data_IF_053175397483
#
_entry.id   IF_053175397483
#
_cell.length_a   1.000
_cell.length_b   1.000
_cell.length_c   1.000
_cell.angle_alpha   90.00
_cell.angle_beta   90.00
_cell.angle_gamma   90.00
#
_symmetry.space_group_name_H-M   'P 1'
#
loop_
_entity.id
_entity.type
_entity.pdbx_description
1 polymer ?
#
# COMPACT_ATOMS: atom_id res chain seq x y z
N UNK A 1 -36.05 -17.05 -59.97
CA UNK A 1 -36.57 -16.47 -58.46
C UNK A 1 -36.10 -17.70 -57.11
N UNK A 2 -34.68 -17.97 -56.82
CA UNK A 2 -34.45 -18.43 -55.45
C UNK A 2 -32.84 -18.13 -55.29
N UNK A 3 -32.34 -17.36 -55.94
CA UNK A 3 -31.30 -17.09 -55.29
C UNK A 3 -31.26 -16.37 -54.14
N UNK A 4 -32.02 -15.36 -54.28
CA UNK A 4 -32.07 -14.18 -53.45
C UNK A 4 -32.46 -15.06 -51.79
N UNK A 5 -33.19 -16.15 -52.21
CA UNK A 5 -33.81 -16.19 -50.72
C UNK A 5 -33.01 -16.96 -50.00
N UNK A 6 -32.12 -18.12 -50.74
CA UNK A 6 -30.72 -18.78 -49.96
C UNK A 6 -30.03 -17.54 -49.19
N UNK A 7 -29.61 -16.46 -50.06
CA UNK A 7 -28.85 -15.23 -49.40
C UNK A 7 -29.66 -14.68 -48.13
N UNK A 8 -30.38 -14.51 -47.69
CA UNK A 8 -31.11 -14.08 -46.81
C UNK A 8 -31.36 -15.20 -45.62
N UNK A 9 -31.20 -16.65 -45.98
CA UNK A 9 -31.51 -17.58 -44.87
C UNK A 9 -29.65 -17.48 -44.36
N UNK A 10 -28.96 -17.72 -45.07
CA UNK A 10 -27.33 -17.36 -44.96
C UNK A 10 -27.13 -16.37 -43.82
N UNK A 11 -27.87 -15.33 -44.02
CA UNK A 11 -27.20 -13.97 -43.65
C UNK A 11 -27.74 -13.94 -42.21
N UNK A 12 -29.23 -14.58 -41.82
CA UNK A 12 -29.79 -14.89 -40.86
C UNK A 12 -29.18 -16.27 -40.03
N UNK A 13 -28.63 -16.93 -40.46
CA UNK A 13 -28.20 -18.09 -39.86
C UNK A 13 -26.65 -17.41 -39.21
N UNK A 14 -26.35 -16.68 -40.01
CA UNK A 14 -24.66 -16.25 -39.82
C UNK A 14 -24.80 -14.85 -38.55
N UNK A 15 -26.27 -14.24 -38.85
CA UNK A 15 -26.12 -12.81 -37.60
C UNK A 15 -26.42 -13.63 -36.47
N UNK A 16 -27.08 -15.12 -36.08
CA UNK A 16 -27.60 -15.61 -35.28
C UNK A 16 -26.31 -16.70 -34.82
N UNK A 17 -25.11 -17.00 -35.17
CA UNK A 17 -23.90 -17.76 -35.13
C UNK A 17 -22.79 -16.55 -34.59
N UNK A 18 -23.06 -15.26 -34.79
CA UNK A 18 -22.15 -13.79 -34.58
C UNK A 18 -23.10 -13.53 -33.16
N UNK A 19 -24.45 -13.73 -32.93
CA UNK A 19 -24.86 -13.44 -31.50
C UNK A 19 -25.00 -14.23 -30.56
N UNK A 20 -24.66 -15.45 -30.99
CA UNK A 20 -24.15 -16.60 -29.95
C UNK A 20 -23.11 -16.71 -30.01
N UNK A 21 -21.79 -16.12 -30.38
CA UNK A 21 -20.61 -15.93 -30.55
C UNK A 21 -19.94 -14.82 -29.41
N UNK A 22 -20.75 -13.84 -29.38
CA UNK A 22 -20.60 -12.49 -28.81
C UNK A 22 -21.06 -12.65 -27.42
N UNK A 23 -21.89 -13.77 -27.03
CA UNK A 23 -22.33 -13.82 -25.84
C UNK A 23 -21.51 -15.01 -25.00
N UNK A 24 -20.90 -15.65 -25.75
CA UNK A 24 -19.90 -17.05 -25.48
C UNK A 24 -18.55 -15.57 -25.28
N UNK A 25 -18.16 -15.00 -25.93
CA UNK A 25 -17.46 -13.93 -25.92
C UNK A 25 -17.08 -12.97 -24.25
N UNK A 26 -18.46 -12.83 -23.69
CA UNK A 26 -18.41 -11.98 -22.80
C UNK A 26 -18.50 -13.13 -21.43
N UNK A 27 -17.84 -14.34 -21.71
CA UNK A 27 -17.96 -14.97 -20.62
C UNK A 27 -16.41 -15.38 -20.78
N UNK A 28 -15.42 -14.86 -21.32
CA UNK A 28 -14.34 -14.63 -21.41
C UNK A 28 -13.75 -13.44 -20.48
N UNK A 29 -14.69 -12.10 -19.71
CA UNK A 29 -14.39 -11.30 -19.37
C UNK A 29 -14.70 -11.19 -17.87
N UNK A 30 -14.46 -12.69 -17.65
CA UNK A 30 -13.76 -12.91 -16.17
C UNK A 30 -12.16 -12.77 -16.70
N UNK A 31 -12.26 -10.96 -16.56
CA UNK A 31 -10.73 -10.39 -16.48
C UNK A 31 -10.01 -11.38 -15.68
N UNK A 32 -8.88 -11.52 -15.69
CA UNK A 32 -7.74 -12.20 -15.21
C UNK A 32 -6.86 -10.51 -14.22
N UNK A 33 -7.85 -10.05 -13.70
CA UNK A 33 -7.75 -8.98 -13.04
C UNK A 33 -6.52 -9.31 -12.01
N UNK A 34 -5.44 -8.75 -12.04
CA UNK A 34 -4.74 -9.03 -10.90
C UNK A 34 -4.98 -9.38 -9.67
N UNK A 35 -4.99 -10.76 -8.75
CA UNK A 35 -5.69 -11.18 -7.77
C UNK A 35 -4.91 -10.16 -6.38
N UNK A 36 -6.33 -9.13 -6.35
CA UNK A 36 -5.40 -8.73 -4.92
C UNK A 36 -4.74 -9.26 -4.06
N UNK A 37 -3.54 -8.72 -3.63
CA UNK A 37 -2.50 -9.41 -2.88
C UNK A 37 -3.53 -9.21 -1.51
N UNK A 38 -3.72 -10.56 -1.12
CA UNK A 38 -4.24 -10.47 0.40
C UNK A 38 -3.90 -9.83 1.36
N UNK A 39 -4.90 -9.23 2.17
CA UNK A 39 -4.17 -7.91 3.07
C UNK A 39 -3.83 -8.65 4.32
N UNK A 40 -2.50 -8.23 4.79
CA UNK A 40 -1.99 -9.06 6.22
C UNK A 40 -2.38 -9.59 6.90
N UNK A 41 -3.64 -9.36 7.27
CA UNK A 41 -4.44 -9.71 8.21
C UNK A 41 -5.37 -10.48 8.03
N UNK A 42 -5.46 -11.14 7.03
CA UNK A 42 -6.31 -11.71 5.87
C UNK A 42 -7.51 -10.92 5.71
N UNK A 43 -8.46 -11.28 4.19
CA UNK A 43 -9.72 -11.50 3.92
C UNK A 43 -10.61 -11.41 5.68
N UNK A 44 -11.27 -10.50 5.99
CA UNK A 44 -12.21 -10.61 6.96
C UNK A 44 -13.65 -11.00 6.10
N UNK A 45 -14.64 -11.40 7.10
CA UNK A 45 -15.69 -12.01 7.37
C UNK A 45 -16.91 -11.16 6.38
N UNK A 46 -16.45 -9.75 6.00
CA UNK A 46 -17.04 -9.42 4.85
C UNK A 46 -16.26 -8.08 4.52
N UNK A 47 -16.73 -7.15 3.25
CA UNK A 47 -15.94 -6.40 2.60
C UNK A 47 -15.46 -5.19 3.44
N UNK A 48 -16.54 -4.76 4.15
CA UNK A 48 -16.52 -3.57 5.51
C UNK A 48 -14.99 -4.11 6.26
N UNK A 49 -14.48 -5.38 6.75
CA UNK A 49 -13.58 -6.05 7.58
C UNK A 49 -12.00 -5.71 6.40
N UNK A 50 -12.17 -6.35 5.09
CA UNK A 50 -11.01 -6.79 4.38
C UNK A 50 -10.88 -4.92 4.17
N UNK A 51 -11.42 -3.95 3.68
CA UNK A 51 -11.26 -2.45 3.24
C UNK A 51 -10.46 -2.14 4.86
N UNK A 52 -10.96 -2.51 5.93
CA UNK A 52 -10.35 -1.99 7.15
C UNK A 52 -8.90 -2.80 7.56
N UNK A 53 -8.50 -4.00 6.79
CA UNK A 53 -7.45 -4.67 7.12
C UNK A 53 -6.21 -4.11 6.04
N UNK A 54 -7.23 -3.70 4.65
CA UNK A 54 -5.86 -3.09 3.83
C UNK A 54 -5.60 -1.27 4.34
N UNK A 55 -6.23 -0.97 4.79
CA UNK A 55 -6.29 0.38 5.69
C UNK A 55 -5.54 0.10 6.69
N UNK A 56 -5.07 -0.53 7.65
CA UNK A 56 -4.36 -1.09 8.50
C UNK A 56 -2.65 -0.93 8.12
N UNK A 57 -2.48 -1.81 7.25
CA UNK A 57 -1.55 -2.07 6.07
C UNK A 57 -1.16 -0.80 5.31
N UNK A 58 -1.92 0.12 4.90
CA UNK A 58 -1.35 1.62 4.91
C UNK A 58 -1.05 2.42 5.87
N UNK A 59 -1.86 2.81 6.80
CA UNK A 59 -1.32 3.61 7.84
C UNK A 59 0.47 2.90 8.77
N UNK A 60 0.07 1.29 8.67
CA UNK A 60 1.48 0.54 9.44
C UNK A 60 2.48 0.94 8.11
N UNK A 61 2.49 1.54 7.20
CA UNK A 61 3.79 2.21 6.16
C UNK A 61 4.07 3.44 6.30
N UNK A 62 2.67 4.17 6.55
CA UNK A 62 3.05 5.30 6.80
C UNK A 62 3.63 5.58 7.85
N UNK A 63 3.23 4.78 9.41
CA UNK A 63 3.73 4.74 10.15
C UNK A 63 5.53 4.80 10.29
N UNK A 64 5.82 3.83 9.38
CA UNK A 64 7.07 3.50 9.19
C UNK A 64 8.14 4.34 8.63
N UNK A 65 7.54 5.18 7.28
CA UNK A 65 7.99 6.00 7.22
C UNK A 65 7.74 7.84 7.79
N UNK A 66 7.19 7.81 8.62
CA UNK A 66 7.44 8.63 9.76
C UNK A 66 8.52 8.69 10.22
N UNK A 67 8.27 7.08 10.96
CA UNK A 67 9.62 6.67 12.11
C UNK A 67 11.38 6.78 11.45
N UNK A 68 11.46 6.53 9.96
CA UNK A 68 12.30 6.29 9.41
C UNK A 68 12.65 8.10 9.39
N UNK A 69 11.53 8.99 8.91
CA UNK A 69 11.90 10.59 8.89
C UNK A 69 12.59 11.35 10.11
N UNK A 70 11.66 10.68 11.42
CA UNK A 70 12.17 10.82 12.77
C UNK A 70 13.85 10.21 13.36
N UNK A 71 14.47 9.37 12.83
CA UNK A 71 15.36 8.96 12.82
C UNK A 71 16.56 9.77 11.91
N UNK A 72 16.53 10.17 11.18
CA UNK A 72 16.53 10.96 9.93
C UNK A 72 17.16 12.28 10.78
N UNK A 73 15.93 12.85 11.38
CA UNK A 73 15.94 14.33 11.88
C UNK A 73 16.88 14.04 13.60
N UNK A 74 17.21 12.82 14.26
CA UNK A 74 17.67 12.44 15.26
C UNK A 74 19.27 12.64 14.83
N UNK A 75 19.89 11.82 14.15
CA UNK A 75 21.07 11.51 13.40
C UNK A 75 21.71 12.68 12.95
N UNK A 76 20.89 14.12 12.31
CA UNK A 76 21.09 15.07 11.88
C UNK A 76 21.51 15.50 12.92
N UNK A 77 20.57 15.80 13.76
CA UNK A 77 21.19 17.03 15.48
C UNK A 77 22.31 15.97 16.00
N UNK A 78 22.50 15.01 16.47
CA UNK A 78 23.53 14.37 16.52
C UNK A 78 24.68 14.80 15.96
N UNK A 79 25.08 14.55 14.57
CA UNK A 79 25.72 15.05 14.10
C UNK A 79 26.31 16.70 13.93
N UNK A 80 25.35 17.30 14.05
CA UNK A 80 26.19 18.70 14.12
C UNK A 80 26.92 18.34 15.80
N UNK A 81 25.99 18.31 16.60
CA UNK A 81 25.99 18.09 18.52
C UNK A 81 28.22 17.70 17.88
N UNK A 82 27.91 16.13 17.24
CA UNK A 82 29.07 15.86 16.81
C UNK A 82 30.65 16.45 16.64
N UNK A 83 30.19 17.12 15.37
CA UNK A 83 30.88 18.59 14.76
C UNK A 83 31.77 19.50 15.96
N UNK A 84 30.16 19.74 16.82
CA UNK A 84 30.92 21.06 17.94
C UNK A 84 31.91 20.28 19.32
N UNK A 85 31.81 19.24 19.15
CA UNK A 85 32.49 18.29 20.24
C UNK A 85 33.96 17.85 19.66
N UNK A 86 33.87 17.89 18.79
CA UNK A 86 35.48 17.84 17.81
C UNK A 86 35.84 19.12 17.24
N UNK A 87 35.47 19.93 17.32
CA UNK A 87 35.78 21.30 17.38
C UNK A 87 36.11 21.96 18.80
N UNK A 88 36.08 21.36 19.52
CA UNK A 88 36.58 21.58 21.11
C UNK A 88 35.03 23.03 21.52
N UNK A 89 34.39 22.62 20.82
CA UNK A 89 32.97 23.80 21.61
C UNK A 89 31.65 23.37 22.66
N UNK A 90 31.98 22.23 22.28
CA UNK A 90 31.02 21.09 22.89
C UNK A 90 31.84 20.17 24.16
N UNK A 91 31.53 19.42 25.21
CA UNK A 91 31.40 18.90 25.72
C UNK A 91 31.23 17.37 25.40
N UNK A 92 31.83 16.13 25.56
CA UNK A 92 31.72 14.40 25.27
C UNK A 92 30.34 14.35 26.28
N UNK A 93 30.26 14.76 27.26
CA UNK A 93 28.86 14.89 28.11
C UNK A 93 27.86 15.20 27.64
N UNK A 94 28.05 16.66 26.99
CA UNK A 94 26.88 17.25 26.14
C UNK A 94 26.38 16.49 24.76
N UNK A 95 27.07 16.18 24.55
CA UNK A 95 26.95 15.26 23.14
C UNK A 95 26.06 14.08 23.22
N UNK A 96 26.66 12.95 24.54
CA UNK A 96 26.05 12.16 25.00
C UNK A 96 24.77 12.13 25.58
N UNK A 97 24.13 13.49 26.19
CA UNK A 97 22.59 13.61 26.80
C UNK A 97 22.41 13.88 25.32
N UNK A 98 22.66 14.57 24.47
CA UNK A 98 21.71 15.02 23.40
C UNK A 98 21.30 13.67 22.92
N UNK A 99 22.09 12.37 22.08
CA UNK A 99 21.87 11.43 21.76
C UNK A 99 21.41 10.87 22.87
N UNK A 100 21.42 10.57 23.74
CA UNK A 100 20.24 10.47 24.84
C UNK A 100 18.95 10.30 24.59
N UNK A 101 19.00 11.48 25.16
CA UNK A 101 17.58 12.40 24.65
C UNK A 101 16.97 12.28 23.36
N UNK A 102 17.26 12.54 22.51
CA UNK A 102 17.08 11.83 21.01
C UNK A 102 16.89 10.07 20.92
N UNK A 103 17.45 9.50 21.16
CA UNK A 103 17.32 7.79 21.14
C UNK A 103 15.72 8.04 21.98
N UNK A 104 15.47 8.08 23.43
CA UNK A 104 14.26 8.34 24.14
C UNK A 104 13.10 8.49 23.38
N UNK A 105 12.99 10.08 22.86
CA UNK A 105 12.46 10.79 21.90
C UNK A 105 11.74 9.75 21.04
N UNK A 106 13.03 8.96 20.17
CA UNK A 106 12.70 7.87 19.19
C UNK A 106 12.01 6.65 19.44
N UNK A 107 11.82 6.04 20.79
CA UNK A 107 11.10 4.87 21.37
C UNK A 107 9.75 5.53 21.53
N UNK A 108 9.76 6.88 22.12
CA UNK A 108 8.32 7.18 22.41
C UNK A 108 7.70 7.55 21.00
N UNK A 109 8.34 8.00 19.70
CA UNK A 109 7.23 8.21 18.62
C UNK A 109 6.81 7.07 18.69
N UNK A 110 8.23 5.80 18.24
CA UNK A 110 7.73 4.56 17.41
C UNK A 110 6.48 4.08 18.48
N UNK A 111 6.87 3.86 20.07
CA UNK A 111 5.26 3.14 20.59
C UNK A 111 4.47 4.26 20.26
N UNK A 112 3.86 5.22 20.01
CA UNK A 112 3.16 6.07 20.10
C UNK A 112 1.81 5.73 18.80
N UNK A 113 3.27 5.71 17.46
CA UNK A 113 2.80 5.29 16.23
C UNK A 113 2.35 3.40 16.20
N UNK A 114 2.53 2.99 17.17
CA UNK A 114 2.17 1.16 17.30
C UNK A 114 1.11 1.05 17.80
N UNK A 115 1.02 1.45 18.98
CA UNK A 115 -0.11 1.92 20.04
C UNK A 115 -1.18 2.63 19.33
N UNK A 116 -1.00 3.38 18.04
CA UNK A 116 -2.24 4.23 17.64
C UNK A 116 -2.22 3.62 16.51
N UNK A 117 -1.65 2.70 16.09
CA UNK A 117 -2.23 1.22 14.94
C UNK A 117 -2.73 0.50 15.49
N UNK A 118 -2.87 0.16 16.54
CA UNK A 118 -3.42 -1.42 17.49
C UNK A 118 -4.69 -0.76 17.85
N UNK A 119 -5.25 0.93 17.56
CA UNK A 119 -6.66 1.20 18.29
C UNK A 119 -7.40 0.75 16.14
N UNK A 120 -7.15 0.74 15.41
CA UNK A 120 -7.22 0.41 14.25
C UNK A 120 -7.65 -1.04 14.17
#
# INVERSE_FOLDING_TARGET
MNIQRALERSKRSLSRLLLTGITLWSGLACAGLPSMEAPSRGDGRGIIETLQNYGYDIVALIALAISAAAFCGVAYHAYSCYSEVQTGKKTWGQFGLTCGVGALLLVIVIWLLTKGTGVL
#
